data_IF_090845961156
#
_entry.id   IF_090845961156
#
_cell.length_a   1.000
_cell.length_b   1.000
_cell.length_c   1.000
_cell.angle_alpha   90.00
_cell.angle_beta   90.00
_cell.angle_gamma   90.00
#
_symmetry.space_group_name_H-M   'P 1'
#
loop_
_entity.id
_entity.type
_entity.pdbx_description
1 polymer ?
#
# COMPACT_ATOMS: atom_id res chain seq x y z
N UNK A 1 27.40 20.60 -5.28
CA UNK A 1 26.00 19.91 -5.23
C UNK A 1 25.99 19.04 -4.14
N UNK A 2 25.27 19.82 -2.49
CA UNK A 2 25.27 18.55 -1.64
C UNK A 2 23.96 18.02 -2.05
N UNK A 3 24.28 16.65 -2.20
CA UNK A 3 22.71 15.98 -2.50
C UNK A 3 22.47 15.26 -0.91
N UNK A 4 21.19 16.24 -0.67
CA UNK A 4 20.30 15.90 0.02
C UNK A 4 19.27 14.76 -0.04
N UNK A 5 19.90 13.82 0.80
CA UNK A 5 19.38 12.53 0.84
C UNK A 5 17.60 12.77 1.09
N UNK A 6 16.36 13.43 0.70
CA UNK A 6 15.47 13.61 1.61
C UNK A 6 14.75 12.53 2.17
N UNK A 7 14.90 12.39 3.52
CA UNK A 7 13.72 11.06 4.23
C UNK A 7 12.43 11.21 3.78
N UNK A 8 11.83 10.43 3.26
CA UNK A 8 10.65 9.84 3.18
C UNK A 8 9.74 9.39 3.94
N UNK A 9 9.20 9.73 4.97
CA UNK A 9 8.31 9.18 5.81
C UNK A 9 7.04 8.59 5.48
N UNK A 10 6.45 7.48 5.51
CA UNK A 10 4.99 6.99 5.30
C UNK A 10 4.61 6.34 6.34
N UNK A 11 3.20 7.13 6.50
CA UNK A 11 2.34 7.29 7.29
C UNK A 11 0.95 6.06 7.17
N UNK A 12 0.46 4.92 7.82
CA UNK A 12 -0.42 3.81 6.80
C UNK A 12 -1.60 4.11 8.62
N UNK A 13 -2.71 4.05 7.84
CA UNK A 13 -4.19 4.00 8.36
C UNK A 13 -5.21 3.39 8.29
N UNK A 14 -5.87 2.63 8.88
CA UNK A 14 -5.43 2.09 10.59
C UNK A 14 -4.05 1.51 10.39
N UNK A 15 -3.58 1.31 11.62
CA UNK A 15 -2.54 0.71 12.25
C UNK A 15 -2.92 -0.87 12.60
N UNK A 16 -3.95 -1.01 13.17
CA UNK A 16 -4.82 -2.00 12.67
C UNK A 16 -6.59 -1.95 12.65
N UNK A 17 -7.19 -3.03 12.15
CA UNK A 17 -8.30 -3.56 12.13
C UNK A 17 -8.64 -4.80 12.19
N UNK A 18 -9.70 -5.16 12.87
CA UNK A 18 -10.20 -6.44 12.67
C UNK A 18 -11.53 -6.27 11.75
N UNK A 19 -12.00 -7.51 11.14
CA UNK A 19 -13.14 -7.50 10.73
C UNK A 19 -13.74 -8.51 10.27
N UNK A 20 -14.82 -9.13 9.80
CA UNK A 20 -15.64 -9.98 9.41
C UNK A 20 -15.33 -10.52 8.47
N UNK A 21 -15.14 -11.54 7.53
CA UNK A 21 -15.39 -12.37 5.96
C UNK A 21 -16.38 -11.57 5.34
N UNK A 22 -16.18 -11.36 4.10
CA UNK A 22 -17.46 -10.67 3.71
C UNK A 22 -17.36 -8.82 3.18
N UNK A 23 -16.41 -8.33 4.23
CA UNK A 23 -15.82 -7.05 4.57
C UNK A 23 -15.07 -6.81 3.78
N UNK A 24 -15.65 -5.41 3.26
CA UNK A 24 -13.77 -4.58 2.26
C UNK A 24 -13.81 -3.68 3.16
N UNK A 25 -11.93 -3.61 3.51
CA UNK A 25 -11.05 -3.01 4.33
C UNK A 25 -10.82 -2.11 3.31
N UNK A 26 -10.90 -0.31 3.89
CA UNK A 26 -9.32 0.50 2.77
C UNK A 26 -8.47 0.94 4.40
N UNK A 27 -7.71 0.65 3.80
CA UNK A 27 -6.22 1.33 4.10
C UNK A 27 -5.70 2.53 3.42
N UNK A 28 -5.36 3.77 4.31
CA UNK A 28 -4.72 4.56 3.61
C UNK A 28 -3.01 4.84 4.03
N UNK A 29 -2.16 5.51 2.94
CA UNK A 29 -0.54 5.59 2.92
C UNK A 29 -0.55 7.14 2.80
N UNK A 30 0.22 7.93 3.28
CA UNK A 30 0.33 9.09 3.60
C UNK A 30 2.10 8.92 3.32
N UNK A 31 2.34 9.53 2.22
CA UNK A 31 3.86 9.77 2.10
C UNK A 31 4.34 11.34 2.12
N UNK A 32 5.61 12.12 2.92
CA UNK A 32 6.03 12.84 3.12
C UNK A 32 6.11 14.22 1.85
N UNK A 33 6.50 13.42 1.24
CA UNK A 33 6.06 13.65 -0.25
C UNK A 33 6.02 13.37 -1.68
N UNK A 34 5.82 14.26 -2.50
CA UNK A 34 5.20 13.59 -3.87
C UNK A 34 5.64 12.40 -4.51
N UNK A 35 5.86 11.14 -4.11
CA UNK A 35 6.01 9.63 -5.39
C UNK A 35 5.68 9.58 -6.65
N UNK A 36 4.80 10.44 -7.29
CA UNK A 36 4.34 10.11 -8.52
C UNK A 36 3.43 8.74 -8.01
N UNK A 37 3.90 8.15 -8.70
CA UNK A 37 3.15 6.44 -8.09
C UNK A 37 4.04 5.19 -8.07
N UNK A 38 5.20 5.95 -7.82
CA UNK A 38 6.33 4.96 -7.48
C UNK A 38 6.00 4.14 -5.47
N UNK A 39 4.95 3.58 -6.16
CA UNK A 39 4.04 2.92 -4.51
C UNK A 39 3.91 1.69 -4.58
N UNK A 40 4.80 0.88 -3.86
CA UNK A 40 4.33 -0.91 -4.01
C UNK A 40 3.14 -1.29 -2.83
N UNK A 41 2.33 -2.29 -3.01
CA UNK A 41 1.46 -2.32 -1.51
C UNK A 41 2.34 -4.02 -1.16
N UNK A 42 2.55 -4.52 0.30
CA UNK A 42 2.98 -6.13 0.23
C UNK A 42 2.09 -6.57 0.51
N UNK A 43 1.60 -7.81 1.15
CA UNK A 43 1.28 -8.35 1.95
C UNK A 43 1.95 -9.63 3.05
N UNK A 44 2.12 -9.37 3.98
CA UNK A 44 2.55 -10.32 4.80
C UNK A 44 1.81 -11.00 5.96
N UNK A 45 2.28 -12.64 6.07
CA UNK A 45 1.51 -13.37 6.64
C UNK A 45 2.69 -13.47 8.26
N UNK A 46 1.98 -13.77 9.41
CA UNK A 46 3.12 -14.08 10.57
C UNK A 46 4.06 -14.74 10.20
N UNK A 47 5.23 -15.38 9.97
CA UNK A 47 6.17 -15.91 10.13
C UNK A 47 6.80 -16.11 8.23
N UNK A 48 6.00 -15.67 7.12
CA UNK A 48 6.35 -15.57 5.98
C UNK A 48 7.07 -13.78 5.61
N UNK A 49 7.76 -14.24 4.60
CA UNK A 49 8.59 -13.04 3.84
C UNK A 49 6.92 -12.19 3.20
N UNK A 50 7.13 -10.94 2.89
CA UNK A 50 6.31 -10.04 2.22
C UNK A 50 6.55 -10.55 0.45
N UNK A 51 5.16 -10.61 0.40
CA UNK A 51 4.64 -10.58 -0.72
C UNK A 51 4.15 -9.45 -1.58
N UNK A 52 4.76 -9.14 -3.04
CA UNK A 52 4.00 -8.18 -3.70
C UNK A 52 2.62 -8.30 -4.29
N UNK A 53 1.70 -7.45 -3.16
CA UNK A 53 0.46 -7.76 -4.12
C UNK A 53 -0.21 -6.39 -5.20
N UNK A 54 0.66 -5.44 -5.14
CA UNK A 54 0.03 -3.97 -6.20
C UNK A 54 1.79 -3.04 -6.38
N UNK A 55 2.04 -2.98 -7.66
CA UNK A 55 3.02 -2.38 -8.22
C UNK A 55 2.30 -1.17 -8.63
N UNK A 56 3.46 0.23 -8.32
CA UNK A 56 3.23 1.24 -9.46
C UNK A 56 1.39 1.79 -8.78
N UNK A 57 1.33 2.02 -7.53
CA UNK A 57 -0.09 2.19 -6.96
C UNK A 57 -1.20 1.42 -7.17
N UNK A 58 -1.27 1.42 -8.09
CA UNK A 58 -2.90 0.82 -8.90
C UNK A 58 -2.84 -0.77 -9.98
N UNK A 59 -1.42 -0.96 -9.94
CA UNK A 59 -1.33 -2.27 -10.63
C UNK A 59 -1.42 -3.75 -9.74
N UNK A 60 -2.32 -4.27 -10.40
CA UNK A 60 -2.12 -5.90 -9.53
C UNK A 60 -0.94 -6.23 -10.11
N UNK A 61 -0.29 -6.84 -8.98
CA UNK A 61 0.84 -7.89 -9.17
C UNK A 61 0.02 -9.41 -9.84
N UNK A 62 1.49 -9.99 -10.80
CA UNK A 62 0.30 -11.25 -11.22
C UNK A 62 0.80 -12.67 -10.33
N UNK A 63 -0.33 -13.34 -10.07
CA UNK A 63 -0.53 -14.44 -9.18
C UNK A 63 -1.05 -13.61 -7.38
N UNK A 64 -1.23 -11.83 -7.11
CA UNK A 64 -1.83 -11.30 -6.20
C UNK A 64 -3.78 -11.77 -6.40
N UNK A 65 -3.75 -12.40 -5.06
CA UNK A 65 -5.50 -12.32 -4.80
C UNK A 65 -6.47 -10.89 -5.68
N UNK A 66 -7.27 -11.50 -6.22
CA UNK A 66 -8.14 -10.01 -7.30
C UNK A 66 -9.26 -9.31 -6.16
N UNK A 67 -8.64 -10.23 -5.02
CA UNK A 67 -9.68 -8.85 -3.93
C UNK A 67 -9.09 -7.45 -3.28
N UNK A 68 -7.43 -7.43 -4.18
CA UNK A 68 -6.77 -5.87 -3.68
C UNK A 68 -6.92 -5.22 -4.82
N UNK A 69 -7.28 -3.81 -4.77
CA UNK A 69 -7.10 -3.16 -5.40
C UNK A 69 -6.12 -1.94 -4.54
N UNK A 70 -5.68 -1.00 -5.64
CA UNK A 70 -5.03 0.31 -5.12
C UNK A 70 -5.20 1.40 -5.72
N UNK A 71 -5.02 2.35 -5.34
CA UNK A 71 -5.44 3.74 -5.72
C UNK A 71 -4.43 5.19 -5.11
N UNK A 72 -4.35 6.12 -5.97
CA UNK A 72 -3.88 7.51 -5.59
C UNK A 72 -2.42 7.58 -6.55
N UNK A 73 -1.47 8.80 -5.90
CA UNK A 73 -0.77 9.53 -6.81
C UNK A 73 0.13 10.31 -6.06
N UNK A 74 1.01 10.96 -6.33
CA UNK A 74 1.58 11.52 -5.24
C UNK A 74 2.09 11.23 -4.06
N UNK A 75 0.88 12.14 -2.56
CA UNK A 75 1.44 11.96 -1.35
C UNK A 75 0.17 10.92 -1.11
N UNK A 76 -0.52 10.71 -1.59
CA UNK A 76 -2.06 10.32 -0.88
C UNK A 76 -2.20 8.87 -2.01
N UNK A 77 -2.76 7.50 -1.21
CA UNK A 77 -3.03 6.28 -1.61
C UNK A 77 -3.67 5.93 -0.97
N UNK A 78 -4.59 4.68 -0.84
CA UNK A 78 -5.10 3.63 -0.63
C UNK A 78 -5.15 2.32 -1.22
N UNK A 79 -5.17 1.12 0.11
CA UNK A 79 -5.37 0.01 -0.67
C UNK A 79 -6.69 -0.71 0.21
N UNK A 80 -7.49 -1.07 -1.28
CA UNK A 80 -8.28 -2.01 -0.59
C UNK A 80 -8.55 -3.24 -0.65
N UNK A 81 -9.03 -4.38 0.53
CA UNK A 81 -8.93 -5.75 0.41
C UNK A 81 -10.44 -5.97 0.78
N UNK A 82 -10.90 -6.72 0.52
CA UNK A 82 -11.70 -7.68 0.15
C UNK A 82 -11.73 -8.85 0.97
N UNK A 83 -12.17 -8.98 2.40
CA UNK A 83 -11.69 -10.32 3.10
C UNK A 83 -12.76 -11.33 2.77
#
# INVERSE_FOLDING_TARGET
SSGSCGQIVMTQTPEYISVSPGQTVTMTCKASTGLCSYLDWYHQKPGQPPTLIIRYATTLHSGAPDRYSGSGSGTDFTLKSAT
#
